data_IF_852622727937
#
_entry.id   IF_852622727937
#
_cell.length_a   1.000
_cell.length_b   1.000
_cell.length_c   1.000
_cell.angle_alpha   90.00
_cell.angle_beta   90.00
_cell.angle_gamma   90.00
#
_symmetry.space_group_name_H-M   'P 1'
#
loop_
_entity.id
_entity.type
_entity.pdbx_description
1 polymer ?
#
# COMPACT_ATOMS: atom_id res chain seq x y z
N UNK A 1 -9.54 32.69 -13.38
CA UNK A 1 -8.34 32.06 -14.15
C UNK A 1 -8.77 30.28 -13.16
N UNK A 2 -8.90 29.34 -13.84
CA UNK A 2 -8.55 28.46 -13.22
C UNK A 2 -7.24 27.61 -13.68
N UNK A 3 -6.25 27.85 -12.49
CA UNK A 3 -4.68 27.66 -13.13
C UNK A 3 -4.84 25.89 -14.03
N UNK A 4 -4.50 25.90 -15.08
CA UNK A 4 -4.69 24.51 -15.72
C UNK A 4 -3.04 23.75 -15.09
N UNK A 5 -2.89 23.42 -13.60
CA UNK A 5 -1.94 22.93 -13.80
C UNK A 5 -2.65 20.75 -13.58
N UNK A 6 -1.56 20.39 -14.70
CA UNK A 6 -2.08 19.16 -14.85
C UNK A 6 -1.66 17.77 -13.58
N UNK A 7 -2.66 17.46 -13.32
CA UNK A 7 -2.89 16.55 -12.12
C UNK A 7 -1.26 16.34 -11.80
N UNK A 8 -0.41 16.35 -10.64
CA UNK A 8 0.86 15.73 -10.47
C UNK A 8 0.57 14.37 -10.07
N UNK A 9 1.16 13.42 -11.12
CA UNK A 9 1.12 11.75 -11.01
C UNK A 9 1.48 11.23 -9.65
N UNK A 10 0.75 10.41 -8.76
CA UNK A 10 1.24 9.79 -7.73
C UNK A 10 2.75 8.76 -7.88
N UNK A 11 3.11 9.26 -6.92
CA UNK A 11 4.54 8.86 -6.53
C UNK A 11 4.64 7.12 -6.90
N UNK A 12 5.69 6.40 -7.02
CA UNK A 12 5.71 5.47 -7.50
C UNK A 12 5.31 4.57 -5.86
N UNK A 13 5.02 3.29 -5.73
CA UNK A 13 4.64 2.84 -4.71
C UNK A 13 5.82 2.23 -4.29
N UNK A 14 6.58 2.73 -3.15
CA UNK A 14 8.06 2.61 -1.80
C UNK A 14 7.34 1.00 -1.31
N UNK A 15 8.27 0.27 -1.09
CA UNK A 15 8.46 -0.97 -0.56
C UNK A 15 7.61 -0.95 0.83
N UNK A 16 7.54 0.01 1.66
CA UNK A 16 6.92 -0.67 3.10
C UNK A 16 5.35 -0.73 2.52
N UNK A 17 5.22 0.74 1.42
CA UNK A 17 3.37 0.75 1.08
C UNK A 17 3.52 -0.74 0.74
N UNK A 18 3.72 -1.57 -0.56
CA UNK A 18 3.77 -2.79 -0.84
C UNK A 18 3.75 -3.63 -0.03
N UNK A 19 4.52 -3.54 1.58
CA UNK A 19 4.93 -4.76 2.23
C UNK A 19 3.23 -4.37 2.82
N UNK A 20 2.93 -3.41 3.73
CA UNK A 20 1.76 -3.22 4.51
C UNK A 20 0.85 -3.84 3.40
N UNK A 21 0.55 -3.31 2.12
CA UNK A 21 -0.55 -3.83 1.14
C UNK A 21 -0.66 -5.22 0.82
N UNK A 22 0.47 -6.17 1.17
CA UNK A 22 0.75 -7.20 0.82
C UNK A 22 0.34 -8.51 2.24
N UNK A 23 0.95 -7.75 3.39
CA UNK A 23 0.07 -8.23 4.72
C UNK A 23 -1.43 -8.31 4.21
N UNK A 24 -1.52 -6.94 4.11
CA UNK A 24 -3.25 -7.18 4.05
C UNK A 24 -3.96 -7.97 2.45
N UNK A 25 -3.11 -8.45 1.58
CA UNK A 25 -3.89 -9.34 0.47
C UNK A 25 -3.90 -10.75 1.18
N UNK A 26 -2.80 -11.14 1.63
CA UNK A 26 -2.90 -12.58 2.29
C UNK A 26 -4.18 -12.63 3.69
N UNK A 27 -4.54 -11.74 4.85
CA UNK A 27 -5.52 -11.54 5.11
C UNK A 27 -7.02 -11.57 4.37
N UNK A 28 -7.13 -10.69 3.51
CA UNK A 28 -8.42 -10.52 3.03
C UNK A 28 -9.10 -11.71 1.98
N UNK A 29 -9.97 -11.05 1.91
CA UNK A 29 -10.59 -13.22 0.73
C UNK A 29 -10.56 -12.00 -0.27
N UNK A 30 -10.61 -13.17 -1.47
CA UNK A 30 -10.10 -12.19 -3.04
C UNK A 30 -11.48 -11.60 -3.15
N UNK A 31 -12.72 -12.08 -2.84
CA UNK A 31 -14.23 -11.16 -3.21
C UNK A 31 -14.39 -9.71 -2.52
N UNK A 32 -13.15 -9.62 -1.62
CA UNK A 32 -13.09 -8.71 -0.71
C UNK A 32 -12.29 -7.36 -0.85
N UNK A 33 -11.82 -7.41 -2.15
CA UNK A 33 -10.88 -6.52 -2.71
C UNK A 33 -11.42 -5.35 -3.24
N UNK A 34 -12.11 -4.77 -2.65
CA UNK A 34 -12.70 -3.31 -3.11
C UNK A 34 -12.83 -1.96 -2.33
N UNK A 35 -12.67 -1.05 -2.51
CA UNK A 35 -12.78 0.39 -2.42
C UNK A 35 -13.55 1.17 -1.23
N UNK A 36 -14.63 -0.08 -0.90
CA UNK A 36 -15.29 0.47 0.33
C UNK A 36 -15.48 -0.98 1.78
N UNK A 37 -14.42 -1.52 1.12
CA UNK A 37 -14.10 -2.83 2.25
C UNK A 37 -12.93 -1.61 3.64
N UNK A 38 -13.88 -1.66 4.89
CA UNK A 38 -13.39 -1.32 6.24
C UNK A 38 -11.59 -1.38 6.04
N UNK A 39 -11.25 -2.59 5.84
CA UNK A 39 -9.72 -3.23 5.77
C UNK A 39 -8.73 -2.19 4.80
N UNK A 40 -9.44 -1.79 3.43
CA UNK A 40 -8.84 -1.48 2.87
C UNK A 40 -8.83 0.41 2.90
N UNK A 41 -9.81 0.44 3.27
CA UNK A 41 -9.74 2.40 4.12
C UNK A 41 -8.71 2.48 5.08
N UNK A 42 -8.86 1.20 5.70
CA UNK A 42 -8.07 1.34 6.86
C UNK A 42 -6.56 1.78 6.69
N UNK A 43 -5.72 0.68 5.63
CA UNK A 43 -4.80 0.65 4.86
C UNK A 43 -4.49 1.83 4.19
N UNK A 44 -5.33 2.41 3.48
CA UNK A 44 -5.26 3.67 3.05
C UNK A 44 -4.63 5.09 3.76
N UNK A 45 -5.52 5.21 4.89
CA UNK A 45 -5.48 6.02 5.98
C UNK A 45 -3.54 5.57 6.62
N UNK A 46 -3.21 4.20 7.08
CA UNK A 46 -2.32 3.92 7.54
C UNK A 46 -0.69 4.72 6.57
N UNK A 47 -0.94 4.30 4.99
CA UNK A 47 -0.01 4.63 4.45
C UNK A 47 -0.31 6.50 4.00
N UNK A 48 -1.21 6.94 4.28
CA UNK A 48 -1.17 7.98 4.31
C UNK A 48 -0.44 9.11 5.45
N UNK A 49 -0.57 8.51 6.63
CA UNK A 49 0.28 8.85 7.76
C UNK A 49 2.17 8.16 7.67
N UNK A 50 2.12 7.74 6.97
CA UNK A 50 3.81 7.39 6.52
C UNK A 50 4.54 8.71 5.92
N UNK A 51 5.55 8.98 6.52
CA UNK A 51 6.39 10.21 5.96
C UNK A 51 6.71 10.26 4.62
N UNK A 52 6.70 9.01 4.22
CA UNK A 52 7.16 9.05 2.96
C UNK A 52 7.45 9.68 1.65
N UNK A 53 6.72 10.96 1.69
CA UNK A 53 6.78 11.69 0.79
C UNK A 53 6.54 13.45 1.08
N UNK A 54 7.42 14.30 0.93
CA UNK A 54 6.62 15.63 1.49
C UNK A 54 5.83 16.40 0.81
N UNK A 55 5.88 16.22 -0.92
CA UNK A 55 5.34 16.28 -1.99
C UNK A 55 4.09 15.07 -2.18
N UNK A 56 3.03 14.83 -1.04
CA UNK A 56 1.77 14.22 -1.53
C UNK A 56 0.82 15.41 -2.70
N UNK A 57 0.83 14.80 -4.01
CA UNK A 57 -0.06 15.19 -4.68
C UNK A 57 -1.74 14.99 -4.80
N UNK A 58 -2.08 16.44 -4.09
CA UNK A 58 -3.76 15.95 -3.69
C UNK A 58 -4.19 14.94 -2.56
N UNK A 59 -4.44 14.80 -1.39
CA UNK A 59 -5.23 13.83 -0.69
C UNK A 59 -5.85 12.91 -1.06
N UNK A 60 -7.09 13.52 -2.04
CA UNK A 60 -8.25 12.91 -2.60
C UNK A 60 -7.19 11.61 -3.55
N UNK A 61 -6.31 12.16 -3.76
CA UNK A 61 -5.72 11.11 -5.02
C UNK A 61 -4.70 10.56 -4.44
N UNK A 62 -3.85 10.58 -3.30
CA UNK A 62 -2.54 9.68 -2.80
C UNK A 62 -3.18 8.31 -2.14
N UNK A 63 -2.79 7.46 -2.39
CA UNK A 63 -3.33 6.11 -1.82
C UNK A 63 -3.98 5.92 -1.49
N UNK A 64 -5.35 6.85 -1.74
CA UNK A 64 -7.31 6.53 -1.23
C UNK A 64 -7.35 5.05 -1.85
N UNK A 65 -8.45 4.46 -0.60
CA UNK A 65 -9.17 3.31 -1.69
C UNK A 65 -8.84 2.43 -2.67
N UNK A 66 -9.70 3.36 -3.32
CA UNK A 66 -9.46 2.39 -4.75
C UNK A 66 -7.76 2.18 -5.34
N UNK A 67 -7.62 3.35 -5.36
CA UNK A 67 -5.88 2.80 -5.45
C UNK A 67 -4.79 1.61 -4.79
N UNK A 68 -5.18 1.78 -3.40
CA UNK A 68 -5.05 0.43 -2.87
C UNK A 68 -5.68 -0.70 -3.07
N UNK A 69 -7.19 -1.22 -3.32
CA UNK A 69 -7.98 -2.00 -4.28
C UNK A 69 -7.44 -2.56 -5.28
N UNK A 70 -7.17 -1.45 -6.17
CA UNK A 70 -6.33 -1.98 -7.29
C UNK A 70 -4.88 -2.45 -7.25
N UNK A 71 -3.94 -1.75 -6.24
CA UNK A 71 -2.14 -2.81 -6.04
C UNK A 71 -2.93 -3.94 -5.51
N UNK A 72 -4.07 -4.34 -4.50
CA UNK A 72 -4.35 -5.59 -3.66
C UNK A 72 -4.71 -6.96 -5.45
N UNK A 73 -5.43 -6.24 -6.02
CA UNK A 73 -5.65 -7.10 -7.62
C UNK A 73 -4.76 -6.77 -8.17
N UNK A 74 -3.63 -5.94 -8.08
CA UNK A 74 -2.09 -6.05 -8.59
C UNK A 74 -1.59 -7.52 -8.68
N UNK A 75 -1.93 -8.06 -6.83
CA UNK A 75 -1.20 -9.17 -6.34
C UNK A 75 -2.17 -10.36 -6.51
N UNK A 76 -3.33 -10.35 -6.92
CA UNK A 76 -3.65 -11.48 -7.75
C UNK A 76 -3.32 -11.60 -9.00
N UNK A 77 -3.07 -11.23 -9.57
CA UNK A 77 -2.34 -10.83 -11.25
C UNK A 77 -1.00 -11.95 -10.84
N UNK A 78 -0.17 -11.77 -9.99
CA UNK A 78 0.94 -11.88 -9.57
C UNK A 78 1.38 -13.34 -8.89
N UNK A 79 -0.22 -13.75 -8.09
CA UNK A 79 -0.23 -14.87 -7.65
C UNK A 79 -0.85 -15.81 -8.22
N UNK A 80 0.32 -16.94 -9.10
CA UNK A 80 0.09 -18.16 -9.59
C UNK A 80 -1.07 -19.20 -9.15
N UNK A 81 -1.29 -19.47 -7.85
CA UNK A 81 -2.30 -19.91 -7.01
C UNK A 81 -3.94 -19.18 -7.17
N UNK A 82 -3.62 -18.55 -7.52
CA UNK A 82 -4.99 -18.46 -7.84
C UNK A 82 -5.30 -18.43 -9.44
N UNK A 83 -6.90 -19.11 -9.65
CA UNK A 83 -7.10 -19.73 -11.03
C UNK A 83 -7.53 -18.22 -11.63
N UNK A 84 -7.46 -17.30 -10.88
CA UNK A 84 -8.23 -15.80 -11.61
C UNK A 84 -7.09 -14.74 -11.54
N UNK A 85 -6.68 -14.70 -13.44
CA UNK A 85 -5.64 -13.79 -13.30
C UNK A 85 -6.24 -12.18 -13.51
N UNK A 86 -5.87 -11.61 -12.75
CA UNK A 86 -5.87 -10.35 -12.07
C UNK A 86 -5.70 -9.73 -13.74
N UNK A 87 -5.40 -8.27 -13.24
CA UNK A 87 -5.28 -7.38 -14.67
C UNK A 87 -3.76 -6.87 -14.24
N UNK A 88 -2.96 -7.54 -15.66
CA UNK A 88 -1.38 -7.72 -15.45
C UNK A 88 -0.79 -6.50 -15.48
N UNK A 89 -1.14 -5.18 -14.52
CA UNK A 89 -0.48 -3.79 -14.37
C UNK A 89 0.37 -3.50 -13.23
N UNK A 90 1.19 -4.90 -12.61
CA UNK A 90 1.78 -5.11 -11.45
C UNK A 90 3.59 -4.30 -11.43
N UNK A 91 3.98 -3.80 -10.98
CA UNK A 91 5.50 -2.91 -11.43
C UNK A 91 6.43 -4.43 -10.80
N UNK A 92 7.82 -4.54 -11.31
CA UNK A 92 8.89 -4.93 -10.89
C UNK A 92 9.05 -5.63 -9.32
N UNK A 93 8.53 -4.58 -8.87
CA UNK A 93 9.07 -4.18 -7.27
C UNK A 93 7.73 -5.10 -6.42
N UNK A 94 6.36 -4.98 -7.12
CA UNK A 94 5.44 -5.21 -6.40
C UNK A 94 5.57 -7.42 -6.67
N UNK A 95 6.09 -7.44 -7.80
CA UNK A 95 6.94 -9.02 -8.03
C UNK A 95 7.81 -9.41 -7.38
N UNK A 96 8.77 -8.18 -6.95
CA UNK A 96 9.69 -9.45 -6.02
C UNK A 96 9.49 -8.91 -4.80
N UNK A 97 8.71 -7.86 -4.01
CA UNK A 97 7.91 -8.14 -2.53
C UNK A 97 7.35 -9.98 -2.56
N UNK A 98 6.20 -9.80 -3.83
CA UNK A 98 5.43 -10.89 -3.27
C UNK A 98 6.29 -12.34 -3.04
N UNK A 99 6.72 -12.36 -4.19
CA UNK A 99 8.14 -13.36 -4.79
C UNK A 99 8.64 -13.10 -3.13
N UNK A 100 9.04 -12.48 -2.31
CA UNK A 100 10.23 -12.54 -1.46
C UNK A 100 9.38 -12.70 0.18
N UNK A 101 8.22 -12.81 0.18
CA UNK A 101 7.60 -12.74 0.94
C UNK A 101 6.00 -13.85 1.34
N UNK A 102 5.85 -14.43 -0.04
CA UNK A 102 4.89 -15.10 -0.05
C UNK A 102 4.76 -16.87 0.91
N UNK A 103 6.14 -16.99 0.72
CA UNK A 103 6.22 -18.18 1.81
C UNK A 103 7.07 -17.57 2.79
N UNK A 104 7.05 -16.21 3.60
CA UNK A 104 7.62 -16.20 4.36
C UNK A 104 6.34 -14.73 5.08
N UNK A 105 4.92 -15.50 5.64
CA UNK A 105 4.01 -14.80 5.55
C UNK A 105 4.58 -14.16 7.16
N UNK A 106 5.06 -15.01 7.97
CA UNK A 106 5.50 -15.20 8.93
C UNK A 106 6.90 -13.56 9.56
N UNK A 107 7.42 -13.46 8.52
CA UNK A 107 8.75 -12.46 8.57
C UNK A 107 7.96 -11.05 8.49
N UNK A 108 6.94 -11.76 7.50
CA UNK A 108 6.20 -10.32 6.08
C UNK A 108 5.07 -9.64 7.70
N UNK A 109 4.71 -10.41 8.40
CA UNK A 109 3.61 -10.16 9.65
C UNK A 109 4.55 -9.12 10.75
N UNK A 110 5.82 -9.46 11.04
CA UNK A 110 6.76 -8.62 11.74
C UNK A 110 7.33 -7.47 11.43
N UNK A 111 7.41 -7.12 9.89
CA UNK A 111 8.01 -6.20 9.54
C UNK A 111 6.91 -5.16 9.44
N UNK A 112 5.50 -5.76 9.23
CA UNK A 112 4.36 -4.88 9.45
C UNK A 112 4.17 -4.05 10.53
N UNK A 113 4.40 -5.10 11.78
CA UNK A 113 4.47 -4.52 13.10
C UNK A 113 5.23 -3.61 13.22
N UNK A 114 7.09 -4.04 12.57
CA UNK A 114 7.80 -2.59 12.85
C UNK A 114 7.25 -1.47 12.67
N UNK A 115 6.99 -1.55 11.10
CA UNK A 115 6.12 -0.10 10.31
C UNK A 115 4.83 0.19 11.04
N UNK A 116 4.02 -0.21 11.60
CA UNK A 116 2.76 0.37 12.81
C UNK A 116 3.61 0.74 13.80
N UNK A 117 4.41 -0.38 14.23
CA UNK A 117 5.51 0.44 15.51
C UNK A 117 6.00 2.15 15.65
N UNK A 118 6.43 1.76 14.28
CA UNK A 118 7.18 3.16 14.13
C UNK A 118 6.15 4.21 13.78
N UNK A 119 5.19 3.70 13.56
CA UNK A 119 4.24 5.34 13.21
C UNK A 119 3.34 5.71 14.61
N UNK A 120 3.12 4.49 15.27
CA UNK A 120 2.63 4.60 17.02
C UNK A 120 3.89 5.42 17.69
N UNK A 121 4.72 5.22 17.46
CA UNK A 121 6.32 5.43 18.16
C UNK A 121 6.04 6.86 18.87
N UNK A 122 5.89 7.60 19.97
CA UNK A 122 5.84 9.16 19.94
C UNK A 122 7.41 9.51 19.62
N UNK A 123 8.29 9.05 19.68
CA UNK A 123 9.70 10.07 20.08
C UNK A 123 9.85 10.27 18.08
N UNK A 124 9.12 10.15 17.24
CA UNK A 124 9.27 10.18 16.15
C UNK A 124 8.53 11.47 15.84
N UNK A 125 7.41 11.58 16.88
CA UNK A 125 6.68 13.01 16.56
C UNK A 125 7.32 13.86 17.27
N UNK A 126 8.86 13.77 17.73
CA UNK A 126 9.27 14.81 18.23
C UNK A 126 11.09 15.70 17.48
N UNK A 127 11.51 14.90 16.46
CA UNK A 127 12.61 15.36 16.05
C UNK A 127 11.96 15.91 13.86
N UNK A 128 10.81 16.41 14.20
CA UNK A 128 10.60 17.05 12.94
C UNK A 128 9.76 18.62 13.77
N UNK A 129 10.17 19.11 14.87
CA UNK A 129 9.79 19.88 15.49
C UNK A 129 11.09 20.90 16.39
N UNK A 130 12.35 20.90 15.90
CA UNK A 130 13.73 21.66 16.22
C UNK A 130 14.35 22.02 14.91
#
# INVERSE_FOLDING_TARGET
MPTNEKPKRNPKWNRDEIILALDLYFRIRPGQIHSSNPEVIALSILINKLPSFEDKPDQERYRNANGVSLKLSNFLAIDDSQEQKGMQSFSRLDQEIFNEFKDKKEILRNIVRKIKAALNDPEINLELQH
#
